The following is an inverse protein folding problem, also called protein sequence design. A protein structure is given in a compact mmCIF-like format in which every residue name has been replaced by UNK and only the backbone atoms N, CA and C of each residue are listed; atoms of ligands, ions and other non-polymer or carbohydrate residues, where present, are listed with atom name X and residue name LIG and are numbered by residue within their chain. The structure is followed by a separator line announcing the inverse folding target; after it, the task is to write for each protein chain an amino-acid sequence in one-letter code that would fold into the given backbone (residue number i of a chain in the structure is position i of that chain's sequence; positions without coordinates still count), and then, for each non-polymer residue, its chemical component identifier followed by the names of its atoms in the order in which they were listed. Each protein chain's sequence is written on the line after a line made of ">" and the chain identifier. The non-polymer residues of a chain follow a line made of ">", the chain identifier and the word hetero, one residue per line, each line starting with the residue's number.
data_IF_246802346909
#
_entry.id   IF_246802346909
#
_cell.length_a   1.000
_cell.length_b   1.000
_cell.length_c   1.000
_cell.angle_alpha   90.00
_cell.angle_beta   90.00
_cell.angle_gamma   90.00
#
_symmetry.space_group_name_H-M   'P 1'
#
loop_
_entity.id
_entity.type
_entity.pdbx_description
1 polymer ?
#
# COMPACT_ATOMS: atom_id res chain seq x y z
N UNK A 1 23.75 23.40 -22.09
CA UNK A 1 23.17 22.75 -23.39
C UNK A 1 22.46 21.26 -22.78
N UNK A 2 23.53 20.29 -22.97
CA UNK A 2 22.71 19.08 -22.96
C UNK A 2 21.35 18.67 -22.10
N UNK A 3 21.39 19.64 -21.10
CA UNK A 3 20.26 18.89 -19.91
C UNK A 3 18.51 19.07 -20.28
N UNK A 4 18.74 20.22 -20.78
CA UNK A 4 17.48 20.75 -21.93
C UNK A 4 16.72 19.99 -22.43
N UNK A 5 17.36 19.29 -23.58
CA UNK A 5 17.08 17.85 -24.30
C UNK A 5 16.96 16.74 -23.97
N UNK A 6 18.19 16.71 -22.68
CA UNK A 6 17.43 15.46 -21.95
C UNK A 6 16.05 15.19 -21.20
N UNK A 7 15.84 16.36 -21.17
CA UNK A 7 14.54 16.41 -20.03
C UNK A 7 13.57 16.57 -21.04
N UNK A 8 13.68 17.34 -22.13
CA UNK A 8 12.50 17.13 -23.09
C UNK A 8 12.49 15.69 -23.64
N UNK A 9 13.63 15.12 -24.00
CA UNK A 9 13.23 13.34 -24.71
C UNK A 9 12.44 12.84 -23.90
N UNK A 10 12.91 13.05 -22.35
CA UNK A 10 12.19 11.81 -20.97
C UNK A 10 10.50 12.59 -21.25
N UNK A 11 10.31 13.62 -21.25
CA UNK A 11 8.98 14.03 -21.53
C UNK A 11 8.17 13.54 -22.74
N UNK A 12 9.13 13.74 -24.31
CA UNK A 12 8.34 13.10 -25.16
C UNK A 12 8.61 11.39 -24.91
N UNK A 13 9.42 10.99 -24.63
CA UNK A 13 9.13 9.57 -24.08
C UNK A 13 7.93 8.91 -23.15
N UNK A 14 7.76 9.60 -21.75
CA UNK A 14 6.94 9.55 -21.25
C UNK A 14 5.56 9.65 -21.47
N UNK A 15 5.31 10.84 -22.58
CA UNK A 15 4.14 11.32 -23.50
C UNK A 15 3.83 10.26 -24.44
N UNK A 16 4.33 9.57 -24.86
CA UNK A 16 4.60 8.29 -25.91
C UNK A 16 4.28 7.35 -25.52
N UNK A 17 4.57 7.13 -24.30
CA UNK A 17 4.58 5.41 -23.02
C UNK A 17 3.29 5.75 -22.48
N UNK A 18 2.38 6.69 -21.94
CA UNK A 18 1.21 6.89 -22.02
C UNK A 18 0.21 7.29 -23.12
N UNK A 19 0.43 7.59 -23.99
CA UNK A 19 -0.01 7.96 -25.40
C UNK A 19 -0.57 6.19 -25.68
N UNK A 20 0.45 5.24 -25.82
CA UNK A 20 0.66 3.66 -26.24
C UNK A 20 -0.54 3.28 -25.35
N UNK A 21 0.18 3.63 -23.70
CA UNK A 21 -0.65 2.86 -22.57
C UNK A 21 -2.52 3.18 -22.79
N UNK A 22 -2.37 4.85 -23.17
CA UNK A 22 -3.90 5.07 -23.55
C UNK A 22 -4.65 3.95 -24.60
N UNK A 23 -4.23 4.18 -25.79
CA UNK A 23 -4.38 3.43 -27.15
C UNK A 23 -4.39 2.05 -26.78
N UNK A 24 -4.11 1.00 -25.37
CA UNK A 24 -4.10 -0.26 -25.69
C UNK A 24 -5.34 0.03 -24.40
N UNK A 25 -5.49 0.17 -23.48
CA UNK A 25 -6.51 0.66 -22.88
C UNK A 25 -7.83 0.84 -23.28
N UNK A 26 -7.79 2.05 -24.54
CA UNK A 26 -8.95 2.35 -25.09
C UNK A 26 -9.75 0.66 -25.90
N UNK A 27 -8.55 -0.03 -26.28
CA UNK A 27 -8.79 -1.61 -27.14
C UNK A 27 -9.07 -2.16 -26.58
N UNK A 28 -8.73 -2.42 -25.13
CA UNK A 28 -8.40 -3.04 -24.12
C UNK A 28 -10.52 -3.06 -23.58
N UNK A 29 -10.51 -1.80 -23.50
CA UNK A 29 -11.73 -1.26 -22.97
C UNK A 29 -13.16 -1.88 -24.00
N UNK A 30 -13.15 -1.80 -24.73
CA UNK A 30 -14.25 -1.48 -26.39
C UNK A 30 -14.31 -3.17 -26.56
N UNK A 31 -13.38 -4.18 -26.29
CA UNK A 31 -13.31 -5.31 -26.76
C UNK A 31 -13.73 -6.23 -25.33
N UNK A 32 -13.66 -5.05 -23.78
CA UNK A 32 -14.42 -5.60 -22.89
C UNK A 32 -15.62 -5.18 -22.28
N UNK A 33 -16.12 -4.56 -23.51
CA UNK A 33 -17.29 -4.21 -23.33
C UNK A 33 -19.12 -5.24 -23.93
N UNK A 34 -18.63 -6.38 -24.62
CA UNK A 34 -20.06 -7.00 -24.58
C UNK A 34 -20.00 -8.34 -24.17
N UNK A 35 -20.52 -8.26 -22.48
CA UNK A 35 -21.34 -8.94 -22.12
C UNK A 35 -22.11 -8.44 -21.03
N UNK A 36 -22.03 -7.17 -20.17
CA UNK A 36 -23.45 -7.23 -19.17
C UNK A 36 -24.43 -6.97 -19.58
N UNK A 37 -25.61 -8.09 -19.58
CA UNK A 37 -27.20 -8.09 -19.88
C UNK A 37 -27.83 -6.69 -18.90
N UNK A 38 -28.88 -6.67 -19.02
CA UNK A 38 -29.46 -4.68 -18.88
C UNK A 38 -29.44 -5.05 -17.68
N UNK A 39 -28.93 -4.12 -16.86
CA UNK A 39 -29.55 -3.46 -15.43
C UNK A 39 -30.65 -2.74 -15.64
N UNK A 40 -31.36 -3.13 -14.81
CA UNK A 40 -32.86 -2.86 -14.65
C UNK A 40 -32.61 -1.45 -14.30
N UNK A 41 -33.14 -0.28 -14.48
CA UNK A 41 -33.02 0.74 -13.51
C UNK A 41 -33.62 1.27 -11.91
N UNK A 42 -32.73 1.16 -10.77
CA UNK A 42 -33.57 1.42 -10.07
C UNK A 42 -34.07 2.81 -9.61
N UNK A 43 -35.29 3.22 -9.79
CA UNK A 43 -35.57 4.51 -9.74
C UNK A 43 -35.42 4.83 -7.99
N UNK A 44 -34.78 6.31 -7.86
CA UNK A 44 -34.47 6.55 -6.22
C UNK A 44 -35.44 7.78 -6.37
N UNK A 45 -36.88 6.96 -6.04
CA UNK A 45 -37.80 8.28 -5.26
C UNK A 45 -37.20 8.55 -4.04
N UNK A 46 -36.82 10.05 -3.83
CA UNK A 46 -36.59 10.71 -2.55
C UNK A 46 -37.55 11.23 -2.03
N UNK A 47 -38.27 10.91 -1.31
CA UNK A 47 -39.64 11.42 -0.44
C UNK A 47 -38.77 12.44 0.79
N UNK A 48 -38.69 13.44 1.28
CA UNK A 48 -38.23 13.92 2.38
C UNK A 48 -39.20 13.62 3.52
N UNK A 49 -38.53 13.41 4.47
CA UNK A 49 -39.15 13.10 5.33
C UNK A 49 -39.54 14.53 6.48
N UNK A 50 -40.96 14.97 6.88
CA UNK A 50 -41.45 16.14 7.60
C UNK A 50 -40.88 15.99 8.84
N UNK A 51 -40.69 16.78 9.27
CA UNK A 51 -40.55 17.36 11.21
C UNK A 51 -41.50 17.03 11.77
N UNK A 52 -41.77 16.28 12.38
CA UNK A 52 -42.40 16.02 13.69
C UNK A 52 -41.76 16.82 15.16
N UNK A 53 -42.99 17.55 15.28
CA UNK A 53 -43.15 18.60 16.69
C UNK A 53 -43.02 17.86 17.82
N UNK A 54 -42.28 17.83 18.98
CA UNK A 54 -42.83 17.75 20.28
C UNK A 54 -42.50 18.77 21.00
N UNK A 55 -43.59 19.10 21.90
CA UNK A 55 -43.46 20.09 23.00
C UNK A 55 -42.98 19.32 24.12
N UNK A 56 -42.15 19.82 24.74
CA UNK A 56 -41.45 19.50 26.58
C UNK A 56 -41.27 20.17 26.69
N UNK A 57 -41.44 20.75 28.21
CA UNK A 57 -41.47 21.77 29.13
C UNK A 57 -40.22 22.80 28.96
N UNK A 58 -40.73 24.15 29.31
CA UNK A 58 -39.36 24.96 29.90
C UNK A 58 -38.98 24.75 31.08
N UNK A 59 -37.48 23.59 31.17
CA UNK A 59 -36.54 24.12 32.54
C UNK A 59 -35.71 24.72 32.10
N UNK A 60 -35.80 26.19 32.53
CA UNK A 60 -34.70 27.19 32.60
C UNK A 60 -33.41 26.99 31.72
N UNK A 61 -33.64 28.35 31.09
CA UNK A 61 -32.14 28.52 29.96
C UNK A 61 -31.55 28.65 30.54
N UNK A 62 -30.80 28.75 31.80
CA UNK A 62 -29.71 29.12 32.85
C UNK A 62 -29.02 27.70 32.55
N UNK A 63 -29.61 26.83 33.02
CA UNK A 63 -29.02 25.14 32.87
C UNK A 63 -28.48 24.97 31.83
N UNK A 64 -29.27 24.92 30.89
CA UNK A 64 -28.30 25.01 29.66
C UNK A 64 -27.29 25.52 29.04
N UNK A 65 -27.30 26.85 29.42
CA UNK A 65 -26.42 27.95 28.87
C UNK A 65 -25.27 27.50 30.22
N UNK A 66 -25.10 26.78 31.54
CA UNK A 66 -23.98 26.39 32.50
C UNK A 66 -23.44 24.68 31.81
N UNK A 67 -24.86 23.96 31.05
CA UNK A 67 -24.23 22.91 29.95
C UNK A 67 -23.49 23.25 28.97
N UNK A 68 -24.03 24.32 28.31
CA UNK A 68 -23.23 24.54 27.10
C UNK A 68 -21.43 25.31 27.80
N UNK A 69 -21.66 25.57 28.33
CA UNK A 69 -20.00 26.27 28.87
C UNK A 69 -19.39 25.27 29.05
N UNK A 70 -20.23 24.18 29.66
CA UNK A 70 -19.17 22.87 30.35
C UNK A 70 -18.98 22.24 29.39
N UNK A 71 -19.67 21.90 28.83
CA UNK A 71 -19.45 21.03 26.85
C UNK A 71 -18.22 21.60 26.03
N UNK A 72 -18.32 23.16 26.21
CA UNK A 72 -17.62 24.47 25.71
C UNK A 72 -16.05 24.02 25.98
N UNK A 73 -15.73 24.24 27.66
CA UNK A 73 -14.83 24.20 28.13
C UNK A 73 -14.22 22.56 28.51
N UNK A 74 -14.78 21.56 27.74
CA UNK A 74 -14.47 19.75 27.95
C UNK A 74 -14.13 19.76 26.53
N UNK A 75 -15.14 21.10 25.31
CA UNK A 75 -14.09 20.49 23.78
C UNK A 75 -13.01 21.18 24.38
N UNK A 76 -12.53 22.99 24.38
CA UNK A 76 -11.80 23.49 24.64
C UNK A 76 -10.35 22.67 24.95
N UNK A 77 -10.26 21.89 26.63
CA UNK A 77 -9.35 21.17 26.64
C UNK A 77 -9.33 20.26 26.58
N UNK A 78 -10.56 19.84 25.33
CA UNK A 78 -10.37 18.44 24.63
C UNK A 78 -9.29 18.71 23.13
N UNK A 79 -9.43 19.98 22.99
CA UNK A 79 -8.76 20.53 21.39
C UNK A 79 -7.09 20.89 22.25
N UNK A 80 -7.00 21.14 23.52
CA UNK A 80 -5.83 21.65 24.42
C UNK A 80 -5.06 20.30 24.58
N UNK A 81 -5.48 19.39 24.93
CA UNK A 81 -5.20 18.04 25.36
C UNK A 81 -4.42 17.39 23.70
N UNK A 82 -5.48 17.71 22.56
CA UNK A 82 -5.00 17.28 21.37
C UNK A 82 -4.16 18.22 20.63
N UNK A 83 -3.68 19.62 20.70
CA UNK A 83 -3.06 20.38 20.37
C UNK A 83 -1.55 19.99 21.17
N UNK A 84 -1.21 19.77 22.79
CA UNK A 84 -0.39 19.32 22.90
C UNK A 84 0.09 17.71 23.02
N UNK A 85 -0.68 17.43 22.33
CA UNK A 85 0.09 16.09 21.67
C UNK A 85 0.09 16.35 20.18
N UNK A 86 -0.27 16.89 19.20
CA UNK A 86 -0.32 17.05 17.98
C UNK A 86 0.90 16.26 17.40
N UNK A 87 1.40 15.17 17.24
CA UNK A 87 2.21 14.77 16.77
C UNK A 87 2.89 13.07 17.40
N UNK A 88 1.37 12.23 17.25
CA UNK A 88 1.65 11.05 17.30
C UNK A 88 2.39 10.27 16.11
N UNK A 89 2.98 9.22 16.28
CA UNK A 89 3.79 8.79 15.51
C UNK A 89 3.04 7.83 14.84
N UNK A 90 3.12 8.12 13.26
CA UNK A 90 1.97 7.57 12.09
C UNK A 90 2.45 6.29 11.45
N UNK A 91 1.58 5.26 11.34
CA UNK A 91 2.43 4.08 10.83
C UNK A 91 1.46 3.71 9.63
N UNK A 92 2.25 3.90 8.60
CA UNK A 92 1.41 3.93 7.17
C UNK A 92 2.06 2.54 6.25
N UNK A 93 0.32 2.14 6.11
CA UNK A 93 0.42 1.19 5.35
C UNK A 93 -0.23 1.22 3.85
N UNK A 94 0.75 1.05 2.77
CA UNK A 94 0.24 1.04 1.36
C UNK A 94 0.59 0.10 1.00
N UNK A 95 -1.09 -0.28 0.67
CA UNK A 95 -1.62 -1.65 0.20
C UNK A 95 -1.75 -1.72 -1.00
N UNK A 96 -2.02 -2.82 -1.65
CA UNK A 96 -1.69 -2.06 -3.43
C UNK A 96 -1.65 -3.73 -4.20
N UNK A 97 -1.62 -4.06 -5.69
CA UNK A 97 -1.65 -5.08 -6.29
C UNK A 97 -0.70 -4.45 -7.70
N UNK A 98 0.69 -4.96 -7.80
CA UNK A 98 1.85 -5.03 -8.63
C UNK A 98 1.08 -4.36 -9.77
N UNK A 99 1.62 -3.49 -10.38
CA UNK A 99 1.21 -2.62 -11.36
C UNK A 99 0.18 -1.32 -11.18
N UNK A 100 -0.23 -0.91 -10.30
CA UNK A 100 -1.36 -0.07 -9.55
C UNK A 100 -0.79 1.69 -9.75
N UNK A 101 1.00 1.52 -9.36
CA UNK A 101 1.27 2.94 -9.68
C UNK A 101 2.26 2.96 -8.15
N UNK A 102 2.11 2.01 -7.38
CA UNK A 102 2.19 2.11 -5.76
C UNK A 102 3.67 2.31 -5.85
N UNK A 103 4.29 1.74 -6.45
CA UNK A 103 6.18 2.07 -6.51
C UNK A 103 6.18 3.97 -6.52
N UNK A 104 5.81 4.33 -7.00
CA UNK A 104 5.72 5.70 -7.82
C UNK A 104 5.06 6.72 -6.16
N UNK A 105 3.44 6.31 -5.70
CA UNK A 105 3.17 6.66 -4.67
C UNK A 105 4.06 6.28 -3.72
N UNK A 106 4.49 5.33 -3.21
CA UNK A 106 5.56 5.04 -2.27
C UNK A 106 6.81 6.04 -2.07
N UNK A 107 6.95 6.47 -3.20
CA UNK A 107 8.35 7.64 -3.52
C UNK A 107 7.93 8.59 -2.56
N UNK A 108 6.53 8.94 -2.77
CA UNK A 108 6.31 9.75 -2.03
C UNK A 108 6.72 10.25 -0.40
N UNK A 109 6.46 9.32 0.24
CA UNK A 109 6.80 8.77 1.58
C UNK A 109 8.70 8.63 1.86
N UNK A 110 9.51 8.13 0.43
CA UNK A 110 10.48 7.60 1.00
C UNK A 110 11.57 8.90 0.85
N UNK A 111 11.20 9.61 0.00
CA UNK A 111 11.51 11.30 0.01
C UNK A 111 11.38 12.27 1.29
N UNK A 112 10.39 11.91 2.35
CA UNK A 112 10.70 12.61 3.48
C UNK A 112 11.76 12.63 4.34
N UNK A 113 12.57 12.04 4.12
CA UNK A 113 14.02 12.31 4.09
C UNK A 113 14.05 11.90 6.22
N UNK A 114 14.46 12.50 7.07
CA UNK A 114 14.60 12.36 8.11
C UNK A 114 13.49 12.12 9.24
N UNK A 115 12.43 12.39 8.79
CA UNK A 115 11.05 12.30 9.69
C UNK A 115 10.45 10.78 8.99
N UNK A 116 10.65 10.22 7.96
CA UNK A 116 10.15 9.17 7.58
C UNK A 116 10.98 7.50 7.40
N UNK A 117 10.73 6.64 8.09
CA UNK A 117 11.01 5.24 7.49
C UNK A 117 10.31 4.69 6.60
N UNK A 118 10.85 4.89 5.46
CA UNK A 118 10.03 4.27 4.33
C UNK A 118 10.54 2.43 4.05
N UNK A 119 9.94 1.81 4.11
CA UNK A 119 10.08 0.14 3.45
C UNK A 119 9.55 -0.41 2.37
N UNK A 120 10.29 -0.70 1.32
CA UNK A 120 9.92 -1.38 0.13
C UNK A 120 9.72 -3.03 0.19
N UNK A 121 8.12 -3.41 0.12
CA UNK A 121 7.57 -4.94 0.09
C UNK A 121 8.35 -5.77 0.79
N UNK A 122 8.74 -5.70 2.14
CA UNK A 122 9.12 -6.41 2.76
C UNK A 122 8.78 -7.77 3.02
N UNK A 123 7.24 -7.85 2.81
CA UNK A 123 6.76 -9.28 2.83
C UNK A 123 7.17 -10.19 1.47
N UNK A 124 7.94 -9.67 0.55
CA UNK A 124 8.47 -10.29 -1.10
C UNK A 124 9.25 -11.77 0.67
N UNK A 125 9.99 -11.80 1.19
CA UNK A 125 10.46 -12.78 1.93
C UNK A 125 9.83 -13.65 2.40
N UNK A 126 8.66 -13.14 3.08
CA UNK A 126 7.30 -14.39 3.29
C UNK A 126 7.00 -15.18 2.86
N UNK A 127 6.63 -14.61 1.21
CA UNK A 127 5.80 -15.08 0.18
C UNK A 127 6.48 -15.83 -0.19
N UNK A 128 7.63 -15.50 -0.68
CA UNK A 128 9.24 -16.18 -1.33
C UNK A 128 8.87 -17.91 -0.43
N UNK A 129 8.96 -17.71 0.86
CA UNK A 129 9.38 -19.00 1.61
C UNK A 129 8.50 -19.82 1.75
N UNK A 130 6.91 -19.51 1.93
CA UNK A 130 5.71 -19.56 1.71
C UNK A 130 5.11 -20.11 1.13
N UNK A 131 5.70 -20.09 -0.49
CA UNK A 131 5.49 -20.71 -1.38
C UNK A 131 5.60 -21.85 -1.49
N UNK A 132 4.39 -22.66 -1.83
CA UNK A 132 5.17 -24.22 -1.87
C UNK A 132 5.10 -24.95 -2.97
N UNK A 133 6.00 -25.89 -2.78
CA UNK A 133 6.21 -26.09 -4.42
C UNK A 133 5.76 -25.98 -5.45
N UNK A 134 4.61 -26.15 -5.30
CA UNK A 134 3.35 -26.71 -6.35
C UNK A 134 2.91 -25.35 -6.83
N UNK A 135 3.51 -24.28 -6.18
CA UNK A 135 3.37 -22.80 -7.01
C UNK A 135 2.22 -21.93 -5.85
N UNK A 136 1.53 -22.71 -5.33
CA UNK A 136 0.07 -22.30 -3.90
C UNK A 136 0.70 -22.01 -3.28
N UNK A 137 0.17 -20.83 -2.49
CA UNK A 137 0.68 -20.35 -0.82
C UNK A 137 -0.76 -20.82 -0.07
N UNK A 138 -0.54 -21.30 1.44
CA UNK A 138 -1.70 -21.36 2.17
C UNK A 138 -2.07 -19.85 2.46
N UNK A 139 -3.39 -19.51 2.17
CA UNK A 139 -3.86 -18.19 1.95
C UNK A 139 -3.58 -17.81 3.72
N UNK A 140 -4.50 -18.51 4.57
CA UNK A 140 -4.39 -18.76 5.79
C UNK A 140 -3.47 -17.98 6.61
N UNK A 141 -2.50 -18.92 6.39
CA UNK A 141 -1.25 -19.21 7.34
C UNK A 141 -0.11 -18.07 6.42
N UNK A 142 -0.21 -17.48 5.17
CA UNK A 142 0.21 -16.29 4.87
C UNK A 142 -0.13 -14.80 5.15
N UNK A 143 -1.62 -14.94 5.19
CA UNK A 143 -2.46 -13.85 5.96
C UNK A 143 -1.73 -13.92 7.31
N UNK A 144 -1.60 -14.47 8.44
CA UNK A 144 -1.14 -14.38 9.76
C UNK A 144 0.04 -14.15 9.39
N UNK A 145 1.60 -14.88 8.93
CA UNK A 145 2.63 -14.22 8.53
C UNK A 145 2.93 -12.81 8.17
N UNK A 146 2.12 -12.61 7.01
CA UNK A 146 2.41 -11.15 6.72
C UNK A 146 1.95 -10.28 8.05
N UNK A 147 0.70 -10.04 8.71
CA UNK A 147 0.24 -9.34 9.43
C UNK A 147 1.16 -9.77 10.81
N UNK A 148 1.88 -10.17 11.07
CA UNK A 148 2.98 -10.46 12.24
C UNK A 148 4.17 -9.96 11.99
N UNK A 149 4.61 -10.21 10.88
CA UNK A 149 6.09 -9.27 10.36
C UNK A 149 5.45 -7.99 10.25
N UNK A 150 4.33 -7.40 9.38
CA UNK A 150 4.17 -5.79 9.56
C UNK A 150 4.41 -5.33 10.92
N UNK A 151 3.48 -6.10 11.56
CA UNK A 151 3.12 -5.31 13.16
C UNK A 151 5.06 -5.61 13.50
N UNK A 152 6.25 -6.05 13.55
CA UNK A 152 6.98 -6.05 14.09
C UNK A 152 8.05 -5.24 13.36
N UNK A 153 7.77 -5.35 12.30
CA UNK A 153 8.46 -3.78 11.25
C UNK A 153 7.82 -2.63 11.82
N UNK A 154 6.52 -2.33 11.98
CA UNK A 154 6.11 -0.84 12.47
C UNK A 154 6.23 -0.49 13.84
N UNK A 155 6.83 -2.09 14.59
CA UNK A 155 7.44 -1.38 16.10
C UNK A 155 9.13 -1.36 16.00
N UNK A 156 9.41 -1.38 14.67
CA UNK A 156 11.12 -1.58 14.46
C UNK A 156 11.66 -2.02 14.40
N UNK A 157 11.14 -3.46 14.59
CA UNK A 157 11.85 -5.04 15.21
C UNK A 157 11.99 -5.88 13.66
N UNK A 158 13.07 -6.11 12.83
CA UNK A 158 13.37 -6.89 12.14
C UNK A 158 13.66 -8.63 12.19
N UNK A 159 13.79 -8.73 13.36
CA UNK A 159 14.14 -10.30 13.81
C UNK A 159 12.79 -11.42 13.07
N UNK A 160 12.27 -10.77 13.42
CA UNK A 160 11.20 -12.14 13.03
C UNK A 160 11.30 -11.83 10.97
N UNK A 161 11.37 -10.79 10.66
CA UNK A 161 11.17 -10.83 8.98
C UNK A 161 12.84 -11.81 8.78
N UNK A 162 14.14 -11.78 9.73
CA UNK A 162 15.43 -12.38 9.24
C UNK A 162 14.81 -14.03 9.11
N UNK A 163 13.84 -14.33 9.75
CA UNK A 163 13.43 -15.95 9.32
C UNK A 163 12.79 -16.35 7.88
N UNK A 164 12.35 -15.27 7.57
CA UNK A 164 12.23 -15.84 6.15
C UNK A 164 13.04 -15.20 5.09
N UNK A 165 14.11 -14.42 5.37
CA UNK A 165 15.49 -14.20 4.33
C UNK A 165 15.99 -15.11 4.11
N UNK A 166 16.48 -15.63 2.72
CA UNK A 166 17.26 -16.47 2.66
C UNK A 166 18.74 -15.97 1.58
N UNK A 167 19.75 -16.26 1.57
CA UNK A 167 19.99 -17.10 2.77
C UNK A 167 19.96 -16.21 4.05
N UNK A 168 19.83 -17.05 5.18
CA UNK A 168 19.55 -16.79 6.48
C UNK A 168 20.50 -15.84 6.97
N UNK A 169 19.85 -14.37 7.59
CA UNK A 169 21.18 -13.49 8.54
C UNK A 169 21.74 -14.24 8.95
N UNK A 170 23.67 -13.84 9.26
CA UNK A 170 24.24 -13.95 10.17
C UNK A 170 24.48 -13.21 11.19
N UNK A 171 24.81 -13.01 12.12
CA UNK A 171 24.88 -11.70 13.09
C UNK A 171 23.92 -10.40 12.39
N UNK A 172 22.37 -10.92 12.17
CA UNK A 172 21.64 -10.07 11.92
C UNK A 172 22.02 -8.94 10.35
N UNK A 173 23.38 -9.78 9.95
CA UNK A 173 23.52 -9.41 9.08
C UNK A 173 23.22 -9.98 7.25
N UNK A 174 22.66 -9.34 6.42
CA UNK A 174 21.83 -9.85 4.92
C UNK A 174 23.01 -9.24 3.70
N UNK A 175 22.67 -10.00 2.74
CA UNK A 175 23.36 -9.63 1.60
C UNK A 175 22.11 -9.58 0.73
N UNK A 176 20.72 -10.01 0.90
CA UNK A 176 19.80 -10.40 0.19
C UNK A 176 18.60 -9.75 0.30
N UNK A 177 18.20 -8.76 1.27
CA UNK A 177 17.09 -7.62 1.27
C UNK A 177 16.56 -7.76 -0.14
N UNK A 178 15.36 -7.62 -0.37
CA UNK A 178 14.55 -7.74 -1.69
C UNK A 178 14.35 -6.10 -1.85
N UNK A 179 15.11 -5.96 -2.74
CA UNK A 179 15.05 -4.30 -3.54
C UNK A 179 15.15 -3.26 -2.59
N UNK A 180 16.44 -3.24 -1.86
CA UNK A 180 16.68 -2.58 -0.46
C UNK A 180 16.90 -1.04 -1.04
N UNK A 181 17.47 -0.88 -2.29
CA UNK A 181 17.65 0.35 -2.75
C UNK A 181 16.30 1.09 -2.81
N UNK A 182 15.49 0.45 -2.84
CA UNK A 182 14.42 1.11 -2.97
C UNK A 182 14.00 1.91 -1.42
N UNK A 183 14.51 1.67 -0.48
CA UNK A 183 13.77 1.99 0.94
C UNK A 183 15.16 3.13 1.11
N UNK A 184 15.08 4.42 0.89
CA UNK A 184 15.93 5.11 1.54
C UNK A 184 16.75 5.16 2.67
N UNK A 185 16.35 4.96 3.60
CA UNK A 185 16.73 4.74 5.01
C UNK A 185 17.98 3.55 5.53
N UNK A 186 17.05 2.93 4.70
CA UNK A 186 18.78 1.62 3.95
C UNK A 186 19.75 1.68 3.88
N UNK A 187 20.06 2.97 2.57
CA UNK A 187 20.79 3.12 2.33
C UNK A 187 21.96 4.71 2.50
N UNK A 188 21.45 4.99 3.62
CA UNK A 188 21.94 6.19 4.39
C UNK A 188 22.29 5.85 6.06
N UNK A 189 22.88 6.86 6.50
CA UNK A 189 23.33 6.79 7.66
C UNK A 189 22.79 7.03 8.42
N UNK A 190 22.75 5.17 9.64
CA UNK A 190 24.26 5.02 10.28
C UNK A 190 24.00 3.32 9.09
N UNK A 191 22.87 2.73 8.44
CA UNK A 191 22.31 1.94 8.37
C UNK A 191 23.54 1.28 6.89
N UNK A 192 24.21 2.23 6.04
CA UNK A 192 24.90 2.33 4.81
C UNK A 192 26.31 2.01 5.91
N UNK A 193 26.70 1.12 6.29
CA UNK A 193 27.79 0.09 6.73
C UNK A 193 29.10 0.76 5.39
N UNK A 194 30.48 0.48 5.70
CA UNK A 194 31.54 0.33 4.30
C UNK A 194 31.34 -0.57 3.87
N UNK A 195 31.79 -0.57 2.37
CA UNK A 195 31.47 -1.21 1.37
C UNK A 195 32.58 -2.51 1.68
N UNK A 196 32.41 -3.76 1.61
CA UNK A 196 33.03 -5.13 1.67
C UNK A 196 33.39 -5.41 0.40
N UNK A 197 34.84 -5.69 0.12
CA UNK A 197 35.31 -6.28 -1.29
C UNK A 197 34.75 -7.69 -1.16
N UNK A 198 34.69 -8.15 -2.22
CA UNK A 198 34.12 -9.46 -2.82
C UNK A 198 32.74 -9.88 -2.38
N UNK A 199 31.48 -8.84 -1.38
CA UNK A 199 30.74 -9.67 -1.26
C UNK A 199 29.87 -9.13 -2.06
N UNK A 200 28.84 -9.81 -2.71
CA UNK A 200 27.94 -9.53 -3.99
C UNK A 200 26.71 -9.11 -3.19
N UNK A 201 25.56 -8.20 -4.00
CA UNK A 201 24.88 -7.42 -3.28
C UNK A 201 23.84 -7.76 -4.29
N UNK A 202 22.85 -8.34 -4.83
CA UNK A 202 21.66 -8.13 -5.67
C UNK A 202 21.47 -6.59 -5.68
N UNK A 203 20.99 -5.90 -4.87
CA UNK A 203 20.07 -5.17 -4.76
C UNK A 203 21.13 -4.33 -3.83
N UNK A 204 21.75 -3.32 -4.26
CA UNK A 204 23.14 -2.59 -3.80
C UNK A 204 22.78 -1.33 -3.87
N UNK A 205 22.38 0.06 -3.30
CA UNK A 205 22.50 1.07 -2.78
C UNK A 205 22.98 1.87 -3.86
N UNK A 206 21.89 2.41 -4.54
CA UNK A 206 22.45 3.36 -6.02
C UNK A 206 23.22 4.64 -5.87
N UNK A 207 22.41 5.08 -4.73
CA UNK A 207 23.52 6.44 -4.32
C UNK A 207 25.00 6.40 -3.59
N UNK A 208 24.55 5.15 -2.93
CA UNK A 208 26.41 5.24 -1.96
C UNK A 208 26.54 3.40 -2.04
N UNK A 209 28.18 3.24 -1.77
CA UNK A 209 28.51 1.96 -1.64
C UNK A 209 28.44 1.62 -0.22
N UNK A 210 27.31 1.04 -0.12
CA UNK A 210 26.91 0.51 1.08
C UNK A 210 27.87 -1.30 1.24
N UNK A 211 28.15 -1.42 2.41
CA UNK A 211 28.39 -3.00 2.62
C UNK A 211 26.91 -3.50 3.07
N UNK A 212 26.90 -5.08 3.18
CA UNK A 212 25.44 -5.46 3.75
C UNK A 212 24.89 -4.93 5.24
N UNK A 213 23.79 -5.62 4.77
CA UNK A 213 22.73 -4.80 5.05
C UNK A 213 22.29 -5.02 6.97
N UNK A 214 22.97 -4.57 7.80
CA UNK A 214 22.62 -5.15 9.57
C UNK A 214 21.00 -4.35 10.02
N UNK A 215 20.55 -5.55 10.11
CA UNK A 215 19.03 -5.21 10.37
C UNK A 215 19.16 -5.02 11.93
N UNK A 216 20.39 -4.94 13.13
CA UNK A 216 19.89 -3.73 13.82
C UNK A 216 20.10 -2.70 13.68
N UNK A 217 21.20 -2.28 12.78
CA UNK A 217 21.38 -0.90 12.39
C UNK A 217 19.86 -0.31 11.69
N UNK A 218 19.51 -1.00 11.31
CA UNK A 218 17.95 -0.76 10.31
C UNK A 218 17.30 -0.61 11.08
N UNK A 219 16.93 -1.37 12.49
CA UNK A 219 16.28 -1.01 13.63
C UNK A 219 16.26 0.36 13.90
N UNK A 220 17.51 0.48 14.59
CA UNK A 220 17.91 1.75 15.07
C UNK A 220 17.21 2.81 14.54
N UNK A 221 17.91 3.09 13.14
CA UNK A 221 17.46 3.82 12.36
C UNK A 221 15.97 4.00 12.51
N UNK A 222 14.86 2.96 12.01
CA UNK A 222 13.88 2.74 12.24
C UNK A 222 13.40 3.99 13.45
N UNK A 223 13.44 3.35 14.93
CA UNK A 223 13.33 3.91 15.93
C UNK A 223 13.38 5.63 16.32
N UNK A 224 14.38 5.82 15.39
CA UNK A 224 14.99 7.46 15.24
C UNK A 224 14.12 8.64 14.43
N UNK A 225 13.20 7.55 13.46
CA UNK A 225 12.43 8.11 12.65
C UNK A 225 11.18 8.74 13.31
N UNK A 226 10.29 9.22 13.15
CA UNK A 226 8.94 10.19 13.64
C UNK A 226 7.87 8.57 13.17
N UNK A 227 7.74 8.94 12.33
CA UNK A 227 6.92 7.81 11.04
C UNK A 227 7.51 6.90 10.57
N UNK A 228 6.38 5.66 9.92
CA UNK A 228 6.81 4.40 9.50
C UNK A 228 5.79 4.36 8.12
N UNK A 229 6.65 3.93 7.20
CA UNK A 229 5.65 3.39 6.00
C UNK A 229 6.23 2.51 5.39
N UNK A 230 5.05 1.26 5.27
CA UNK A 230 5.17 0.05 4.52
C UNK A 230 4.64 -0.21 3.34
N UNK A 231 5.40 -0.18 2.10
CA UNK A 231 4.52 -0.41 0.81
C UNK A 231 4.18 -2.17 0.74
N UNK A 232 3.62 -2.19 0.55
CA UNK A 232 2.98 -4.31 -0.17
C UNK A 232 2.11 -4.68 -1.23
N UNK A 233 2.27 -5.31 -1.54
CA UNK A 233 1.94 -5.44 -2.99
C UNK A 233 0.99 -7.00 -2.43
N UNK A 234 0.84 -7.83 -1.07
CA UNK A 234 0.59 -8.99 -0.99
C UNK A 234 -0.24 -9.08 -0.14
N UNK A 235 -0.66 -8.47 0.56
CA UNK A 235 -1.68 -8.25 1.73
C UNK A 235 -2.99 -8.07 0.79
N UNK A 236 -3.88 -8.86 0.37
CA UNK A 236 -5.57 -9.21 -0.50
C UNK A 236 -6.30 -8.34 0.81
N UNK A 237 -6.36 -8.41 1.50
CA UNK A 237 -7.83 -8.11 2.58
C UNK A 237 -7.18 -7.42 3.51
N UNK A 238 -7.98 -6.41 3.66
CA UNK A 238 -8.05 -5.19 5.21
C UNK A 238 -8.19 -5.82 6.05
N UNK A 239 -9.40 -7.12 6.01
CA UNK A 239 -9.70 -7.06 7.55
C UNK A 239 -8.65 -8.23 8.25
N UNK A 240 -7.85 -8.52 7.13
CA UNK A 240 -6.49 -9.35 7.58
C UNK A 240 -5.64 -8.62 9.04
N UNK A 241 -6.13 -7.08 8.77
CA UNK A 241 -5.18 -6.35 9.56
C UNK A 241 -5.91 -5.77 10.47
N UNK A 242 -6.83 -6.28 10.84
CA UNK A 242 -7.76 -5.92 12.02
C UNK A 242 -6.88 -5.64 13.43
N UNK A 243 -6.03 -6.43 13.37
CA UNK A 243 -5.08 -7.01 14.78
C UNK A 243 -4.12 -5.54 14.96
N UNK A 244 -3.65 -4.92 13.57
CA UNK A 244 -2.69 -3.68 13.61
C UNK A 244 -3.89 -2.45 14.04
N UNK A 245 -5.17 -2.57 13.69
CA UNK A 245 -5.76 -1.48 13.95
C UNK A 245 -5.94 -1.56 15.43
N UNK A 246 -6.13 -2.93 16.01
CA UNK A 246 -6.20 -2.65 17.10
C UNK A 246 -5.35 -2.67 18.43
N UNK A 247 -4.00 -3.08 18.06
CA UNK A 247 -2.87 -2.03 18.58
C UNK A 247 -2.66 -1.11 19.37
N UNK A 248 -2.81 -0.92 20.59
CA UNK A 248 -2.76 0.15 21.06
C UNK A 248 -1.27 0.84 21.05
N UNK A 249 -0.81 -0.02 20.47
CA UNK A 249 1.01 1.07 20.62
C UNK A 249 1.19 1.14 18.69
N UNK A 250 0.00 1.17 17.66
CA UNK A 250 0.46 1.82 16.69
C UNK A 250 -1.07 2.70 16.10
N UNK A 251 -0.01 3.46 15.79
CA UNK A 251 -1.33 4.64 15.01
C UNK A 251 -1.37 4.40 13.20
N UNK A 252 -2.10 3.39 12.92
CA UNK A 252 -2.06 2.85 11.45
C UNK A 252 -2.81 3.64 11.26
N UNK A 253 -2.53 3.91 9.23
CA UNK A 253 -3.11 4.46 8.12
C UNK A 253 -2.81 3.30 7.21
N UNK A 254 -3.92 2.96 6.97
CA UNK A 254 -4.09 2.37 5.75
C UNK A 254 -4.61 3.15 4.38
N UNK A 255 -3.89 2.73 3.48
CA UNK A 255 -4.13 3.49 2.20
C UNK A 255 -4.02 2.09 1.02
N UNK A 256 -5.17 2.50 0.62
CA UNK A 256 -5.34 0.97 -0.69
C UNK A 256 -5.33 1.71 -1.76
N UNK A 257 -4.60 0.94 -2.54
CA UNK A 257 -3.83 2.13 -4.25
C UNK A 257 -5.01 1.09 -5.01
N UNK A 258 -5.88 1.75 -5.68
CA UNK A 258 -6.64 1.16 -6.59
C UNK A 258 -6.36 2.13 -7.93
N UNK A 259 -6.38 0.91 -9.19
CA UNK A 259 -6.23 1.51 -10.71
C UNK A 259 -7.12 0.45 -11.25
N UNK A 260 -7.51 1.31 -12.02
CA UNK A 260 -8.04 0.33 -13.34
C UNK A 260 -7.63 -0.92 -13.59
N UNK A 261 -8.17 -1.89 -13.61
CA UNK A 261 -7.67 -3.36 -13.96
C UNK A 261 -7.62 -3.62 -15.37
N UNK A 262 -8.43 -2.41 -17.06
CA UNK A 262 -7.74 -2.36 -17.88
C UNK A 262 -6.40 -1.82 -17.72
N UNK A 263 -5.77 -0.87 -17.55
CA UNK A 263 -4.74 -0.25 -17.24
C UNK A 263 -3.59 -1.05 -16.50
N UNK A 264 -3.76 -1.89 -15.34
CA UNK A 264 -3.45 -3.02 -14.93
C UNK A 264 -2.83 -4.20 -16.22
N UNK A 265 -3.73 -4.70 -16.61
CA UNK A 265 -3.69 -5.60 -17.56
C UNK A 265 -2.22 -5.12 -18.89
N UNK A 266 -3.00 -3.81 -19.40
CA UNK A 266 -2.14 -3.28 -20.50
C UNK A 266 -0.77 -2.93 -19.81
N UNK A 267 -0.79 -2.69 -18.68
CA UNK A 267 0.61 -2.80 -18.13
C UNK A 267 1.26 -4.06 -18.12
N UNK A 268 0.76 -4.80 -17.62
CA UNK A 268 1.30 -6.19 -17.62
C UNK A 268 1.82 -6.62 -18.99
N UNK A 269 1.32 -6.49 -20.13
CA UNK A 269 1.50 -6.96 -21.26
C UNK A 269 2.88 -6.22 -22.07
N UNK A 270 2.85 -5.29 -21.56
CA UNK A 270 4.26 -4.38 -21.95
C UNK A 270 5.50 -5.08 -20.95
N UNK A 271 5.06 -5.51 -19.69
CA UNK A 271 6.25 -5.59 -18.81
C UNK A 271 6.34 -7.12 -18.65
N UNK A 272 5.62 -7.56 -19.23
CA UNK A 272 6.05 -9.04 -18.97
C UNK A 272 5.57 -9.95 -20.28
N UNK A 273 5.83 -9.15 -21.45
CA UNK A 273 5.99 -10.02 -22.83
C UNK A 273 5.77 -11.07 -23.11
N UNK A 274 6.31 -11.52 -22.33
CA UNK A 274 6.78 -13.79 -22.65
C UNK A 274 5.31 -13.59 -22.00
N UNK A 275 5.15 -13.39 -21.15
CA UNK A 275 3.93 -14.44 -20.43
C UNK A 275 2.39 -14.03 -20.84
N UNK A 276 2.00 -12.89 -21.53
CA UNK A 276 1.16 -12.27 -21.98
C UNK A 276 0.75 -12.55 -23.73
N UNK A 277 1.85 -13.34 -24.15
CA UNK A 277 1.92 -13.30 -26.05
C UNK A 277 0.03 -13.38 -26.60
N UNK A 278 -0.54 -14.40 -25.89
CA UNK A 278 -1.70 -14.76 -26.56
C UNK A 278 -2.73 -13.17 -26.17
N UNK A 279 -2.45 -12.84 -25.38
CA UNK A 279 -3.12 -11.45 -24.48
C UNK A 279 -2.77 -10.57 -25.86
N UNK A 280 -1.61 -10.27 -26.30
CA UNK A 280 -1.11 -8.94 -27.42
C UNK A 280 -1.87 -9.76 -29.04
N UNK A 281 -1.73 -11.18 -29.09
CA UNK A 281 -2.29 -11.29 -29.93
C UNK A 281 -3.96 -11.04 -30.17
N UNK A 282 -4.45 -11.59 -29.18
CA UNK A 282 -5.92 -10.80 -28.70
C UNK A 282 -6.19 -9.87 -29.17
N UNK A 283 -5.18 -8.65 -28.64
CA UNK A 283 -5.53 -7.18 -28.72
C UNK A 283 -5.55 -6.82 -30.31
N UNK A 284 -4.96 -7.49 -30.85
CA UNK A 284 -4.82 -7.18 -32.67
C UNK A 284 -5.46 -8.15 -33.62
N UNK A 285 -5.95 -9.39 -32.86
CA UNK A 285 -6.85 -10.39 -33.60
C UNK A 285 -7.99 -10.77 -33.10
N UNK A 286 -8.29 -10.30 -31.94
CA UNK A 286 -9.79 -9.90 -31.67
C UNK A 286 -9.91 -11.08 -30.79
N UNK A 287 -9.76 -12.58 -31.17
CA UNK A 287 -10.06 -13.76 -30.41
C UNK A 287 -9.21 -13.92 -28.79
N UNK A 288 -10.46 -13.99 -28.09
CA UNK A 288 -10.73 -13.86 -26.44
C UNK A 288 -9.60 -16.20 -26.47
N UNK A 289 -8.35 -16.10 -25.62
CA UNK A 289 -8.27 -17.32 -25.16
C UNK A 289 -9.74 -17.96 -24.32
N UNK A 290 -10.02 -18.92 -24.26
CA UNK A 290 -11.29 -19.30 -23.82
C UNK A 290 -10.75 -19.73 -22.65
N UNK A 291 -9.42 -19.84 -22.03
CA UNK A 291 -9.76 -20.14 -20.36
C UNK A 291 -8.07 -19.74 -19.94
N UNK A 292 -8.15 -18.33 -19.66
CA UNK A 292 -7.60 -17.41 -19.59
C UNK A 292 -7.27 -17.17 -17.64
N UNK A 293 -6.23 -17.94 -17.05
CA UNK A 293 -5.63 -17.80 -15.94
C UNK A 293 -5.17 -16.45 -15.58
N UNK A 294 -5.06 -15.58 -16.18
CA UNK A 294 -4.98 -14.28 -15.74
C UNK A 294 -5.80 -13.69 -15.86
N UNK A 295 -7.14 -14.10 -16.64
CA UNK A 295 -8.47 -13.05 -16.66
C UNK A 295 -8.85 -13.66 -14.69
N UNK A 296 -8.92 -14.91 -14.65
CA UNK A 296 -9.13 -15.57 -13.24
C UNK A 296 -8.47 -14.60 -11.88
N UNK A 297 -7.40 -14.22 -12.31
CA UNK A 297 -6.34 -13.63 -11.26
C UNK A 297 -6.43 -12.48 -11.53
N UNK A 298 -6.83 -11.48 -12.35
CA UNK A 298 -7.52 -10.40 -12.22
C UNK A 298 -8.73 -9.82 -11.46
N UNK A 299 -9.36 -10.85 -11.92
CA UNK A 299 -10.95 -10.96 -11.86
C UNK A 299 -10.76 -11.07 -9.93
N UNK A 300 -10.09 -12.08 -9.68
CA UNK A 300 -9.96 -12.14 -8.36
C UNK A 300 -9.38 -11.18 -7.58
N UNK A 301 -8.35 -10.14 -8.17
CA UNK A 301 -7.87 -9.13 -7.87
C UNK A 301 -8.88 -8.20 -7.68
N UNK A 302 -9.52 -8.01 -8.57
CA UNK A 302 -10.76 -7.05 -8.09
C UNK A 302 -11.64 -7.64 -7.52
N UNK A 303 -11.88 -8.69 -6.89
CA UNK A 303 -13.17 -8.77 -6.11
C UNK A 303 -11.97 -8.92 -4.54
N UNK A 304 -10.74 -8.78 -4.64
CA UNK A 304 -10.35 -8.77 -2.95
C UNK A 304 -9.89 -7.14 -2.98
N UNK A 305 -9.91 -6.25 -3.77
CA UNK A 305 -10.02 -4.75 -4.01
C UNK A 305 -11.10 -4.26 -3.77
N UNK A 306 -12.52 -4.77 -4.30
CA UNK A 306 -13.75 -4.28 -3.69
C UNK A 306 -14.04 -4.90 -1.97
N UNK A 307 -13.58 -5.50 -1.71
CA UNK A 307 -14.25 -6.48 -0.28
C UNK A 307 -13.46 -5.25 0.52
N UNK A 308 -12.08 -4.84 0.29
CA UNK A 308 -11.00 -4.43 1.04
C UNK A 308 -11.84 -2.91 1.00
N UNK A 309 -12.14 -2.25 0.22
CA UNK A 309 -12.55 -1.05 -0.36
C UNK A 309 -14.32 -1.20 0.74
N UNK A 310 -15.27 -1.93 0.59
CA UNK A 310 -16.23 -2.50 0.85
C UNK A 310 -15.91 -2.47 2.37
N UNK A 311 -15.08 -2.84 3.13
CA UNK A 311 -15.01 -2.47 4.50
C UNK A 311 -14.20 -1.63 5.11
N UNK A 312 -13.62 -0.90 3.98
CA UNK A 312 -12.48 0.69 4.60
C UNK A 312 -13.96 2.03 4.17
N UNK A 313 -14.90 1.63 3.38
CA UNK A 313 -16.37 2.61 3.08
C UNK A 313 -17.05 2.59 3.99
N UNK A 314 -17.29 1.19 4.83
CA UNK A 314 -18.15 1.11 5.88
C UNK A 314 -17.91 1.46 7.26
N UNK A 315 -16.29 1.89 7.35
CA UNK A 315 -15.70 2.23 8.33
C UNK A 315 -16.52 1.74 9.91
N UNK A 316 -15.95 0.11 10.09
CA UNK A 316 -16.53 -0.48 11.31
C UNK A 316 -15.66 -0.21 12.42
N UNK A 317 -15.74 0.22 13.89
CA UNK A 317 -15.31 0.71 14.89
C UNK A 317 -13.94 0.07 14.70
N UNK A 318 -13.40 -0.58 14.71
CA UNK A 318 -12.15 -0.95 14.59
C UNK A 318 -11.27 -0.02 13.52
N UNK A 319 -11.55 0.21 12.54
CA UNK A 319 -11.17 1.35 11.48
C UNK A 319 -11.20 2.50 11.62
N UNK A 320 -12.52 3.04 12.38
CA UNK A 320 -12.36 4.41 12.59
C UNK A 320 -11.22 5.29 12.66
N UNK A 321 -11.01 6.41 12.22
CA UNK A 321 -10.21 6.75 12.52
C UNK A 321 -8.36 6.50 11.77
N UNK A 322 -8.67 5.25 10.98
CA UNK A 322 -7.46 4.95 10.60
C UNK A 322 -7.16 4.68 8.80
#
# INVERSE_FOLDING_TARGET
>A
MRIKYTISLVFIVALVIIEKENNIISKVSDKLTPRQTPQTPLQSNVSAPALLKQNGSYSSLSQLDVIFTHLKRRLENYTQRTESRAGGRKHILLMATTRTGSSFVGEFFNQQGSNMFYLFEPLWHVEKMLTLETGGTNATASARAYRDVLQQLFLCDFTLLETFINPLPVDHVTTSLFRRESSSSLCEEPVCTPFVKKVFERYHCKTRRCGPLNLTLASESCRQKEHRAIKTVRVRQLETLRPLAEDPRLDVKFIQLVRDPRAVLASRMVAFSAKYKNWKKWAVDGEVPIDDDEVKKLKGNCDNIRMSAEVGLKQPAWLQGR
#
